data_IF_339822058172
#
_entry.id   IF_339822058172
#
_cell.length_a   1.000
_cell.length_b   1.000
_cell.length_c   1.000
_cell.angle_alpha   90.00
_cell.angle_beta   90.00
_cell.angle_gamma   90.00
#
_symmetry.space_group_name_H-M   'P 1'
#
loop_
_entity.id
_entity.type
_entity.pdbx_description
1 polymer ?
#
# COMPACT_ATOMS: atom_id res chain seq x y z
N UNK A 1 23.70 2.78 6.60
CA UNK A 1 23.25 2.30 5.01
C UNK A 1 22.25 2.11 5.32
N UNK A 2 21.95 0.83 5.72
CA UNK A 2 20.18 0.36 5.78
C UNK A 2 19.00 1.25 5.51
N UNK A 3 19.86 2.10 7.12
CA UNK A 3 18.31 2.32 7.60
C UNK A 3 18.52 4.11 7.14
N UNK A 4 19.32 4.88 6.57
CA UNK A 4 19.53 6.29 5.87
C UNK A 4 18.62 5.95 4.70
N UNK A 5 18.76 4.70 3.97
CA UNK A 5 18.10 4.64 2.95
C UNK A 5 16.42 4.55 2.96
N UNK A 6 16.48 3.77 3.97
CA UNK A 6 14.75 3.75 4.34
C UNK A 6 14.67 4.94 4.88
N UNK A 7 14.83 5.72 5.24
CA UNK A 7 15.04 7.18 6.16
C UNK A 7 14.76 7.90 4.59
N UNK A 8 15.22 7.72 3.91
CA UNK A 8 15.14 8.91 2.47
C UNK A 8 14.37 8.22 1.39
N UNK A 9 13.50 7.44 1.53
CA UNK A 9 12.74 6.85 0.98
C UNK A 9 11.94 8.33 -0.07
N UNK A 10 11.00 8.48 1.06
CA UNK A 10 9.94 9.67 0.86
C UNK A 10 10.36 10.74 -0.30
N UNK A 11 12.12 11.15 0.35
CA UNK A 11 12.74 12.18 0.18
C UNK A 11 13.12 12.16 -2.02
N UNK A 12 13.25 10.49 -1.58
CA UNK A 12 13.51 9.75 -3.34
C UNK A 12 12.67 9.95 -4.41
N UNK A 13 11.83 9.53 -3.74
CA UNK A 13 10.47 9.83 -4.64
C UNK A 13 10.19 11.00 -4.86
N UNK A 14 9.68 11.93 -3.72
CA UNK A 14 9.22 13.83 -3.91
C UNK A 14 10.41 14.10 -5.80
N UNK A 15 11.97 13.62 -5.22
CA UNK A 15 12.64 14.64 -5.97
C UNK A 15 12.86 13.67 -7.44
N UNK A 16 12.07 12.22 -7.61
CA UNK A 16 12.35 11.48 -8.79
C UNK A 16 10.57 11.30 -9.53
N UNK A 17 9.49 11.95 -8.36
CA UNK A 17 8.44 12.16 -8.78
C UNK A 17 8.01 11.78 -10.24
N UNK A 18 8.00 12.86 -11.36
CA UNK A 18 8.11 12.65 -12.82
C UNK A 18 8.65 11.59 -13.46
N UNK A 19 9.68 10.86 -13.10
CA UNK A 19 10.86 9.86 -13.69
C UNK A 19 9.81 8.81 -13.47
N UNK A 20 9.47 8.49 -12.04
CA UNK A 20 8.72 7.72 -11.65
C UNK A 20 7.35 7.15 -12.27
N UNK A 21 6.22 8.20 -12.13
CA UNK A 21 5.16 8.64 -13.08
C UNK A 21 5.62 8.01 -14.32
N UNK A 22 6.21 8.27 -15.30
CA UNK A 22 6.45 8.25 -16.74
C UNK A 22 6.97 6.49 -16.52
N UNK A 23 7.82 5.85 -15.43
CA UNK A 23 8.51 4.30 -15.36
C UNK A 23 7.21 3.75 -14.48
N UNK A 24 5.74 4.20 -14.28
CA UNK A 24 4.66 3.36 -13.84
C UNK A 24 4.44 3.04 -14.72
N UNK A 25 4.02 1.59 -15.00
CA UNK A 25 2.96 0.84 -16.14
C UNK A 25 1.56 1.18 -16.03
N UNK A 26 1.35 1.66 -16.89
CA UNK A 26 -0.26 1.95 -16.96
C UNK A 26 -1.07 0.90 -17.36
N UNK A 27 -0.19 -0.38 -17.16
CA UNK A 27 -1.12 -1.72 -17.73
C UNK A 27 -1.17 -2.38 -16.26
N UNK A 28 -2.50 -2.51 -16.30
CA UNK A 28 -3.13 -2.51 -14.37
C UNK A 28 -2.81 -4.33 -14.64
N UNK A 29 -1.70 -5.00 -14.22
CA UNK A 29 -1.12 -6.30 -13.79
C UNK A 29 -2.09 -6.51 -12.73
N UNK A 30 -2.70 -6.15 -11.57
CA UNK A 30 -2.69 -6.04 -10.69
C UNK A 30 -4.76 -5.95 -10.18
N UNK A 31 -4.93 -6.25 -11.29
CA UNK A 31 -6.69 -6.28 -11.81
C UNK A 31 -7.27 -7.58 -10.82
N UNK A 32 -6.79 -8.68 -11.35
CA UNK A 32 -7.62 -10.04 -10.68
C UNK A 32 -7.56 -9.64 -9.11
N UNK A 33 -6.48 -8.95 -8.54
CA UNK A 33 -6.27 -9.01 -7.16
C UNK A 33 -7.14 -7.91 -6.31
N UNK A 34 -7.18 -7.15 -7.36
CA UNK A 34 -8.33 -6.03 -6.52
C UNK A 34 -9.76 -6.27 -7.15
N UNK A 35 -9.65 -6.95 -7.66
CA UNK A 35 -11.06 -7.32 -7.91
C UNK A 35 -11.71 -8.39 -6.71
N UNK A 36 -10.39 -8.99 -6.43
CA UNK A 36 -10.93 -10.08 -5.17
C UNK A 36 -10.96 -9.19 -4.07
N UNK A 37 -10.20 -8.15 -4.03
CA UNK A 37 -10.12 -7.14 -2.69
C UNK A 37 -11.60 -6.68 -2.36
N UNK A 38 -11.85 -5.86 -4.10
CA UNK A 38 -13.51 -5.18 -3.72
C UNK A 38 -14.45 -6.13 -3.63
N UNK A 39 -14.06 -7.80 -3.46
CA UNK A 39 -15.09 -8.57 -3.37
C UNK A 39 -15.11 -8.64 -2.16
N UNK A 40 -14.78 -8.85 -1.42
CA UNK A 40 -13.79 -8.97 0.48
C UNK A 40 -14.71 -7.41 1.02
N UNK A 41 -14.32 -6.02 0.27
CA UNK A 41 -14.62 -4.91 0.66
C UNK A 41 -15.83 -4.37 0.29
N UNK A 42 -16.67 -5.41 -0.18
CA UNK A 42 -18.08 -4.80 -0.69
C UNK A 42 -19.01 -4.50 -0.05
N UNK A 43 -18.97 -5.57 1.37
CA UNK A 43 -19.79 -5.40 2.29
C UNK A 43 -19.65 -4.45 3.17
N UNK A 44 -20.61 -3.38 3.35
CA UNK A 44 -20.65 -2.31 4.37
C UNK A 44 -20.68 -0.92 3.76
N UNK A 45 -19.79 -0.54 2.88
CA UNK A 45 -19.62 0.65 2.38
C UNK A 45 -18.63 0.87 1.19
N UNK A 46 -18.13 1.86 0.65
CA UNK A 46 -17.46 2.20 -0.28
C UNK A 46 -16.13 3.21 -0.03
N UNK A 47 -15.71 3.01 1.09
CA UNK A 47 -14.04 4.01 1.41
C UNK A 47 -13.39 2.96 1.29
N UNK A 48 -12.09 3.70 0.60
CA UNK A 48 -10.99 2.86 0.79
C UNK A 48 -9.72 3.76 0.95
N UNK A 49 -8.64 3.50 2.09
CA UNK A 49 -7.50 3.85 2.40
C UNK A 49 -6.29 3.23 1.40
N UNK A 50 -5.59 3.94 0.82
CA UNK A 50 -4.57 3.56 -0.10
C UNK A 50 -3.39 4.31 0.33
N UNK A 51 -2.54 2.94 1.12
CA UNK A 51 -1.43 4.07 1.31
C UNK A 51 -0.16 3.90 0.64
N UNK A 52 0.46 4.61 0.31
CA UNK A 52 1.53 4.91 -0.52
C UNK A 52 1.04 4.68 -1.84
N UNK A 53 0.15 5.94 -2.21
CA UNK A 53 -0.92 5.91 -2.99
C UNK A 53 -0.25 6.71 -4.57
N UNK A 54 1.17 7.07 -4.31
CA UNK A 54 1.65 7.62 -5.90
C UNK A 54 0.83 8.46 -6.60
N UNK A 55 0.80 8.80 -7.81
CA UNK A 55 -0.36 9.19 -8.34
C UNK A 55 -1.22 9.17 -8.38
N UNK A 56 -2.26 8.03 -7.95
CA UNK A 56 -3.32 7.21 -7.83
C UNK A 56 -3.56 6.68 -9.09
N UNK A 57 -2.54 6.41 -9.74
CA UNK A 57 -2.76 5.46 -11.19
C UNK A 57 -1.43 4.08 -11.23
N UNK A 58 -2.14 3.33 -12.00
CA UNK A 58 -3.39 2.53 -12.34
C UNK A 58 -4.27 2.56 -11.20
N UNK A 59 -3.79 1.84 -9.93
CA UNK A 59 -5.03 1.50 -8.74
C UNK A 59 -6.01 1.82 -8.32
N UNK A 60 -5.71 3.37 -8.06
CA UNK A 60 -7.01 4.31 -7.21
C UNK A 60 -7.84 4.72 -8.45
N UNK A 61 -7.54 5.11 -9.52
CA UNK A 61 -8.38 4.97 -11.25
C UNK A 61 -8.91 4.15 -10.80
N UNK A 62 -8.48 2.43 -10.95
CA UNK A 62 -9.61 1.25 -11.15
C UNK A 62 -10.61 1.63 -9.88
N UNK A 63 -10.31 1.39 -8.99
CA UNK A 63 -11.08 1.55 -7.47
C UNK A 63 -12.50 2.54 -7.60
N UNK A 64 -11.82 4.16 -8.23
CA UNK A 64 -12.53 4.60 -8.55
C UNK A 64 -13.56 4.60 -9.54
N UNK A 65 -13.04 3.87 -10.74
CA UNK A 65 -14.23 3.45 -11.83
C UNK A 65 -14.89 2.22 -11.25
N UNK A 66 -14.60 1.38 -9.90
CA UNK A 66 -15.70 0.70 -9.47
C UNK A 66 -16.87 1.41 -8.31
N UNK A 67 -16.87 2.71 -8.17
CA UNK A 67 -17.62 3.71 -7.59
C UNK A 67 -17.35 3.58 -5.91
N UNK A 68 -15.60 3.43 -5.54
CA UNK A 68 -15.16 3.41 -4.27
C UNK A 68 -14.72 5.38 -4.43
N UNK A 69 -14.98 5.50 -2.81
CA UNK A 69 -14.30 6.83 -2.46
C UNK A 69 -12.79 6.74 -1.70
N UNK A 70 -12.26 7.28 -2.76
CA UNK A 70 -10.21 6.80 -2.22
C UNK A 70 -10.12 8.02 -1.18
N UNK A 71 -9.54 8.00 -0.15
CA UNK A 71 -8.52 8.61 0.85
C UNK A 71 -6.87 7.74 0.35
N UNK A 72 -6.34 8.67 -0.41
CA UNK A 72 -4.71 8.18 -0.56
C UNK A 72 -4.22 9.14 -0.18
N UNK A 73 -3.13 8.29 0.39
CA UNK A 73 -1.51 8.90 1.73
C UNK A 73 -0.67 8.67 0.65
N UNK A 74 0.42 9.39 0.75
CA UNK A 74 1.43 9.38 0.17
C UNK A 74 2.47 10.84 0.75
N UNK A 75 4.07 10.27 1.00
CA UNK A 75 4.70 10.85 1.72
C UNK A 75 5.38 11.95 0.21
N UNK A 76 5.22 11.79 -0.47
CA UNK A 76 5.88 12.79 -1.63
C UNK A 76 4.67 13.41 -1.92
N UNK A 77 4.96 14.44 -1.62
CA UNK A 77 3.59 15.87 -1.87
C UNK A 77 3.80 16.17 -3.75
N UNK A 78 5.08 15.43 -4.68
CA UNK A 78 4.13 16.10 -5.99
C UNK A 78 3.49 14.80 -6.53
N UNK A 79 3.58 13.51 -5.86
CA UNK A 79 2.61 12.67 -6.10
C UNK A 79 1.37 12.92 -5.88
N UNK A 80 1.22 13.05 -4.65
CA UNK A 80 -0.40 13.13 -4.19
C UNK A 80 -1.02 14.74 -5.08
N UNK A 81 0.09 15.37 -5.50
CA UNK A 81 -0.32 16.59 -6.02
C UNK A 81 -0.68 16.05 -7.64
N UNK A 82 0.20 15.50 -8.27
CA UNK A 82 -0.66 14.33 -9.47
C UNK A 82 -1.89 13.81 -9.40
N UNK A 83 -1.99 13.23 -7.92
CA UNK A 83 -3.06 12.29 -7.80
C UNK A 83 -4.54 13.23 -7.37
N UNK A 84 -4.57 14.40 -7.30
CA UNK A 84 -5.03 15.43 -6.71
C UNK A 84 -5.45 16.19 -8.09
N UNK A 85 -4.75 16.38 -8.76
CA UNK A 85 -5.59 17.10 -9.96
C UNK A 85 -6.34 15.76 -11.10
N UNK A 86 -5.62 14.45 -11.31
CA UNK A 86 -6.32 13.71 -11.95
C UNK A 86 -7.86 13.38 -11.10
N UNK A 87 -7.73 13.46 -10.08
CA UNK A 87 -8.94 12.99 -8.99
C UNK A 87 -9.63 13.81 -8.06
N UNK A 88 -9.78 14.95 -8.64
CA UNK A 88 -10.25 16.20 -7.60
C UNK A 88 -11.63 15.43 -6.68
N UNK A 89 -12.20 14.98 -6.88
CA UNK A 89 -13.25 14.63 -6.25
C UNK A 89 -13.09 13.98 -4.95
N UNK A 90 -11.55 12.87 -4.84
CA UNK A 90 -10.99 12.32 -3.83
C UNK A 90 -10.36 12.94 -2.82
N UNK A 91 -9.97 12.47 -2.18
CA UNK A 91 -9.08 12.79 -0.96
C UNK A 91 -7.46 12.36 -1.05
N UNK A 92 -6.83 12.97 -1.17
CA UNK A 92 -5.06 13.25 -1.21
C UNK A 92 -3.95 13.77 -0.46
N UNK A 93 -3.66 12.68 0.65
CA UNK A 93 -2.76 13.78 1.75
C UNK A 93 -1.28 13.28 1.76
N UNK A 94 -0.98 14.43 2.30
CA UNK A 94 0.89 14.08 2.35
C UNK A 94 0.92 14.00 3.66
N UNK A 95 1.44 12.57 3.84
CA UNK A 95 1.82 12.38 5.23
C UNK A 95 2.97 10.99 5.06
N UNK A 96 3.43 10.86 6.12
CA UNK A 96 4.06 9.70 6.34
C UNK A 96 3.52 8.40 6.74
N UNK A 97 3.17 7.53 6.20
CA UNK A 97 1.93 6.34 6.63
C UNK A 97 2.33 5.98 8.25
N UNK A 98 3.52 5.82 8.21
CA UNK A 98 3.81 6.17 9.86
C UNK A 98 3.44 7.16 10.88
N UNK A 99 2.67 7.95 10.74
CA UNK A 99 2.90 8.71 11.16
C UNK A 99 1.26 10.05 10.69
N UNK A 100 -0.11 8.89 10.51
CA UNK A 100 -0.96 9.84 9.82
C UNK A 100 -1.55 10.22 10.63
N UNK A 101 -2.31 11.27 9.66
CA UNK A 101 -3.17 12.14 10.54
C UNK A 101 -4.67 11.60 11.60
N UNK A 102 -5.17 12.17 12.17
CA UNK A 102 -6.56 11.03 12.77
C UNK A 102 -7.18 10.99 11.36
N UNK A 103 -7.79 9.66 10.70
CA UNK A 103 -8.74 8.94 9.70
C UNK A 103 -9.84 9.01 10.29
N UNK A 104 -10.78 8.53 9.68
CA UNK A 104 -12.08 7.65 10.31
C UNK A 104 -11.29 6.21 9.14
N UNK A 105 -12.52 5.59 10.04
CA UNK A 105 -12.71 3.80 9.52
C UNK A 105 -12.81 3.82 7.86
N UNK A 106 -12.00 2.83 7.05
CA UNK A 106 -12.08 2.29 5.73
C UNK A 106 -13.06 0.90 5.45
N UNK A 107 -13.73 0.50 4.56
CA UNK A 107 -14.00 -0.52 4.09
C UNK A 107 -13.10 -1.99 3.44
N UNK A 108 -12.19 -1.18 3.27
CA UNK A 108 -10.98 -1.31 2.22
C UNK A 108 -10.00 -1.01 3.05
N UNK A 109 -8.36 -1.49 2.65
CA UNK A 109 -7.22 -0.69 2.96
C UNK A 109 -6.52 -1.48 1.94
N UNK A 110 -5.60 -0.38 1.11
CA UNK A 110 -4.46 -1.70 0.22
C UNK A 110 -2.96 -0.50 0.31
N UNK A 111 -2.14 -1.32 0.30
CA UNK A 111 -0.53 -0.58 0.43
C UNK A 111 0.29 -1.63 -0.24
N UNK A 112 0.19 -0.82 -2.02
CA UNK A 112 1.00 -1.88 -2.69
C UNK A 112 1.42 -1.26 -3.36
N UNK A 113 3.30 -1.99 -3.50
CA UNK A 113 4.50 -1.30 -3.58
C UNK A 113 4.80 -0.17 -2.99
N UNK A 114 4.09 -0.49 -1.81
CA UNK A 114 5.25 1.02 -0.87
C UNK A 114 5.01 0.52 0.48
N UNK A 115 4.28 -0.59 1.43
CA UNK A 115 4.38 -0.97 2.66
C UNK A 115 6.12 -1.42 2.98
N UNK A 116 6.63 -1.53 2.02
CA UNK A 116 7.78 -2.74 2.19
C UNK A 116 8.74 -1.79 1.56
N UNK A 117 8.68 -0.29 1.46
CA UNK A 117 9.82 0.46 1.67
C UNK A 117 10.34 0.91 3.10
N UNK A 118 9.00 0.61 4.19
CA UNK A 118 9.41 0.29 5.68
C UNK A 118 10.02 -0.29 6.23
N UNK A 119 11.29 -0.04 7.05
CA UNK A 119 12.32 -1.06 7.45
C UNK A 119 11.35 -1.97 8.60
N UNK A 120 12.02 -3.26 9.03
CA UNK A 120 11.10 -4.13 9.85
C UNK A 120 10.64 -3.56 10.97
N UNK A 121 11.43 -2.74 11.67
CA UNK A 121 10.82 -2.58 12.94
C UNK A 121 9.71 -1.70 12.76
N UNK A 122 9.83 -0.72 11.73
CA UNK A 122 8.50 0.35 11.26
C UNK A 122 7.32 -0.57 10.52
N UNK A 123 7.17 -1.99 9.85
CA UNK A 123 6.52 -2.78 9.29
C UNK A 123 5.75 -3.21 10.54
N UNK A 124 6.33 -3.34 11.77
CA UNK A 124 5.66 -4.03 12.66
C UNK A 124 4.11 -3.34 13.60
N UNK A 125 4.31 -2.04 13.51
CA UNK A 125 3.56 -1.26 14.44
C UNK A 125 2.21 -0.86 13.65
N UNK A 126 2.65 -1.27 12.21
CA UNK A 126 1.85 -0.20 11.09
C UNK A 126 0.55 -1.47 11.27
N UNK A 127 0.23 -3.05 11.61
CA UNK A 127 -0.61 -3.77 11.93
C UNK A 127 -1.38 -3.26 12.58
N UNK A 128 -1.16 -2.91 13.87
CA UNK A 128 -2.39 -1.90 14.87
C UNK A 128 -2.55 -0.49 13.98
N UNK A 129 -2.05 0.27 13.31
CA UNK A 129 -2.58 0.94 12.52
C UNK A 129 -3.78 0.75 11.56
N UNK A 130 -3.10 -0.49 10.70
CA UNK A 130 -4.46 -1.20 9.81
C UNK A 130 -5.94 -1.79 10.51
N UNK A 131 -5.45 -2.46 11.70
CA UNK A 131 -6.20 -2.75 12.52
C UNK A 131 -7.36 -1.62 13.30
N UNK A 132 -6.96 -0.68 13.07
CA UNK A 132 -7.69 0.82 13.76
C UNK A 132 -8.21 1.39 12.82
N UNK A 133 -8.04 1.71 11.26
CA UNK A 133 -8.52 2.00 10.20
C UNK A 133 -9.08 1.39 9.91
N UNK A 134 -10.01 0.13 9.75
CA UNK A 134 -10.33 -0.78 9.21
C UNK A 134 -11.63 -0.74 9.87
N UNK A 135 -12.93 -1.09 9.24
CA UNK A 135 -14.12 -1.27 9.86
C UNK A 135 -13.95 -2.90 10.08
N UNK A 136 -15.07 -3.77 10.40
CA UNK A 136 -15.37 -4.75 10.91
C UNK A 136 -15.63 -5.81 9.18
N UNK A 137 -14.94 -6.38 8.87
CA UNK A 137 -14.97 -7.14 7.58
C UNK A 137 -14.72 -6.35 6.29
N UNK A 138 -13.80 -5.33 6.71
CA UNK A 138 -12.81 -4.53 5.66
C UNK A 138 -11.56 -5.63 5.02
N UNK A 139 -11.54 -5.28 3.76
CA UNK A 139 -10.40 -5.71 3.48
C UNK A 139 -8.92 -5.10 3.51
N UNK A 140 -8.15 -5.93 3.85
CA UNK A 140 -6.98 -5.41 3.56
C UNK A 140 -5.62 -6.25 2.83
N UNK A 141 -5.14 -4.86 1.93
CA UNK A 141 -4.26 -6.30 1.17
C UNK A 141 -2.81 -5.42 0.91
N UNK A 142 -1.62 -5.56 0.99
CA UNK A 142 -0.41 -5.54 0.85
C UNK A 142 0.75 -6.30 -0.05
N UNK A 143 1.68 -5.81 -0.29
CA UNK A 143 3.04 -6.34 -0.73
C UNK A 143 4.18 -6.44 -0.05
N UNK A 144 4.81 -7.00 -0.33
CA UNK A 144 5.95 -7.48 0.98
C UNK A 144 7.12 -8.99 -0.33
N UNK A 145 8.30 -8.29 0.29
CA UNK A 145 9.17 -9.14 -0.32
C UNK A 145 8.65 -11.02 0.23
N UNK A 146 9.56 -11.99 -0.49
CA UNK A 146 9.05 -13.02 0.08
C UNK A 146 9.64 -14.39 1.33
N UNK A 147 10.35 -13.38 1.79
CA UNK A 147 11.31 -13.50 3.24
C UNK A 147 11.72 -12.27 3.66
N UNK A 148 12.03 -12.52 5.47
CA UNK A 148 12.92 -11.66 5.88
C UNK A 148 14.04 -11.40 5.60
N UNK A 149 14.35 -9.89 5.58
CA UNK A 149 15.58 -9.20 4.95
C UNK A 149 15.38 -7.54 4.20
N UNK A 150 16.41 -7.22 3.80
CA UNK A 150 16.52 -5.79 3.74
C UNK A 150 17.44 -5.77 2.31
N UNK A 151 16.75 -5.07 1.63
CA UNK A 151 17.67 -5.29 -0.01
C UNK A 151 17.15 -3.54 -0.36
N UNK A 152 18.79 -3.32 -1.33
CA UNK A 152 18.75 -1.93 -1.86
C UNK A 152 18.62 -2.11 -3.27
N UNK A 153 17.75 -1.62 -3.91
CA UNK A 153 17.63 -1.31 -5.27
C UNK A 153 17.96 -0.27 -5.89
N UNK A 154 17.66 0.37 -6.43
CA UNK A 154 17.71 1.45 -7.30
C UNK A 154 16.34 2.27 -7.89
N UNK A 155 16.45 3.65 -7.86
CA UNK A 155 14.92 4.61 -8.46
C UNK A 155 16.23 5.61 -9.25
N UNK A 156 16.40 5.76 -10.24
CA UNK A 156 17.01 6.84 -11.23
C UNK A 156 18.40 6.64 -10.77
N UNK A 157 19.05 5.64 -10.44
CA UNK A 157 20.17 5.14 -9.94
C UNK A 157 20.97 5.42 -8.36
N UNK A 158 19.55 6.02 -7.85
CA UNK A 158 19.95 5.73 -6.31
C UNK A 158 19.25 5.14 -5.52
N UNK A 159 20.20 4.60 -4.30
CA UNK A 159 19.66 3.88 -3.13
C UNK A 159 18.04 4.00 -2.96
N UNK A 160 17.05 2.74 -3.57
CA UNK A 160 16.02 2.70 -2.87
C UNK A 160 15.80 1.43 -2.02
N UNK A 161 15.47 1.90 -0.68
CA UNK A 161 15.27 0.26 0.14
C UNK A 161 14.22 -0.19 0.27
N UNK A 162 14.35 -1.81 0.16
CA UNK A 162 13.21 -2.55 0.77
C UNK A 162 13.29 -3.09 1.69
N UNK A 163 12.77 -3.46 2.42
CA UNK A 163 12.26 -4.23 3.94
C UNK A 163 11.13 -5.49 3.80
N UNK A 164 11.62 -6.02 4.33
CA UNK A 164 10.43 -7.49 4.68
C UNK A 164 10.72 -8.23 5.78
N UNK A 165 9.65 -8.65 6.55
CA UNK A 165 9.49 -9.46 7.57
C UNK A 165 9.54 -10.84 6.69
N UNK A 166 9.47 -11.82 7.65
CA UNK A 166 9.34 -13.42 7.75
C UNK A 166 7.70 -13.64 7.42
N UNK A 167 7.40 -14.35 6.16
CA UNK A 167 6.10 -14.76 6.45
C UNK A 167 4.94 -15.01 7.54
N UNK A 168 5.73 -16.16 8.46
CA UNK A 168 5.37 -16.46 9.54
C UNK A 168 5.08 -15.08 10.78
N UNK A 169 5.56 -14.26 10.58
CA UNK A 169 5.73 -13.06 11.47
C UNK A 169 4.35 -12.22 10.78
N UNK A 170 4.49 -11.77 9.28
CA UNK A 170 3.18 -11.31 8.87
C UNK A 170 1.89 -12.11 9.35
N UNK A 171 1.87 -13.43 9.13
CA UNK A 171 0.96 -14.22 9.62
C UNK A 171 0.22 -13.60 11.23
N UNK A 172 1.04 -13.66 11.87
CA UNK A 172 1.19 -13.85 13.39
C UNK A 172 0.51 -12.57 13.88
N UNK A 173 1.08 -11.14 12.98
CA UNK A 173 1.03 -9.97 13.16
C UNK A 173 -0.70 -9.61 12.38
N UNK A 174 -0.87 -9.92 11.69
CA UNK A 174 -2.46 -10.03 10.95
C UNK A 174 -3.15 -10.46 11.95
N UNK A 175 -2.64 -11.93 12.61
CA UNK A 175 -3.98 -12.74 13.38
C UNK A 175 -4.22 -11.60 14.77
N UNK A 176 -3.02 -11.06 15.46
CA UNK A 176 -2.86 -10.57 16.86
C UNK A 176 -3.52 -9.23 16.61
N UNK A 177 -3.72 -8.49 15.36
CA UNK A 177 -4.54 -7.25 14.63
C UNK A 177 -6.41 -7.71 14.54
N UNK A 178 -6.74 -8.62 14.67
CA UNK A 178 -8.15 -9.28 14.16
C UNK A 178 -8.12 -8.87 12.92
N UNK A 179 -6.94 -9.29 12.12
CA UNK A 179 -7.09 -10.06 10.63
C UNK A 179 -7.32 -11.39 10.42
N UNK A 180 -8.14 -12.16 9.55
CA UNK A 180 -7.92 -13.16 9.13
C UNK A 180 -7.51 -13.47 7.51
N UNK A 181 -6.19 -14.35 7.68
CA UNK A 181 -5.86 -14.15 6.03
C UNK A 181 -6.24 -14.87 5.27
N UNK A 182 -7.36 -14.28 4.16
CA UNK A 182 -7.89 -15.23 2.91
C UNK A 182 -6.92 -15.55 1.64
N UNK A 183 -5.64 -15.34 1.48
CA UNK A 183 -5.03 -15.65 0.48
C UNK A 183 -3.36 -14.71 0.79
N UNK A 184 -2.58 -15.69 0.18
CA UNK A 184 -1.19 -15.51 0.00
C UNK A 184 -0.39 -16.06 -0.99
N UNK A 185 0.00 -15.19 -1.74
CA UNK A 185 0.71 -15.69 -3.04
C UNK A 185 2.16 -15.17 -3.04
N UNK A 186 3.26 -15.93 -3.39
CA UNK A 186 4.77 -15.84 -3.36
C UNK A 186 4.94 -15.19 -4.63
N UNK A 187 5.31 -14.44 -5.24
CA UNK A 187 6.44 -13.94 -6.42
C UNK A 187 5.16 -14.59 -7.87
N UNK A 188 3.78 -13.44 -7.70
CA UNK A 188 2.45 -13.87 -8.67
C UNK A 188 2.93 -13.75 -10.34
N UNK A 189 3.73 -14.76 -11.06
CA UNK A 189 4.33 -14.09 -12.27
C UNK A 189 3.00 -13.55 -12.94
N UNK A 190 1.51 -13.46 -12.36
CA UNK A 190 0.56 -13.04 -13.50
C UNK A 190 0.52 -11.05 -13.05
N UNK A 191 0.85 -11.25 -11.94
CA UNK A 191 1.03 -9.43 -11.07
C UNK A 191 2.40 -8.97 -11.47
N UNK A 192 3.58 -9.22 -12.10
CA UNK A 192 4.69 -9.04 -12.32
C UNK A 192 5.81 -9.08 -11.12
N UNK A 193 5.69 -10.53 -10.39
CA UNK A 193 6.29 -11.08 -9.51
C UNK A 193 6.16 -10.82 -7.79
N UNK A 194 4.98 -9.66 -7.89
CA UNK A 194 4.45 -9.47 -6.49
C UNK A 194 4.56 -10.57 -5.02
N UNK A 195 5.20 -10.32 -4.48
CA UNK A 195 4.21 -11.18 -3.33
C UNK A 195 2.91 -9.99 -2.22
N UNK A 196 1.86 -10.96 -2.18
CA UNK A 196 0.93 -10.62 -2.55
C UNK A 196 -0.19 -11.01 -1.00
N UNK A 197 -0.46 -10.25 0.07
CA UNK A 197 -1.11 -10.78 1.26
C UNK A 197 -2.49 -10.09 1.25
N UNK A 198 -3.54 -11.12 0.97
CA UNK A 198 -5.32 -10.51 1.25
C UNK A 198 -5.91 -10.85 2.23
N UNK A 199 -6.32 -9.92 3.46
CA UNK A 199 -6.76 -10.11 5.05
C UNK A 199 -8.28 -9.65 4.72
N UNK A 200 -9.07 -10.23 5.77
CA UNK A 200 -10.07 -9.36 6.00
C UNK A 200 -10.44 -9.32 7.66
N UNK A 201 -10.79 -8.19 7.96
CA UNK A 201 -11.02 -8.20 9.55
C UNK A 201 -11.86 -8.91 9.60
N UNK A 202 -11.89 -9.15 10.79
CA UNK A 202 -12.56 -10.14 11.49
C UNK A 202 -14.12 -9.14 12.11
N UNK A 203 -14.98 -9.46 12.38
CA UNK A 203 -16.53 -9.11 12.60
C UNK A 203 -16.99 -8.99 14.26
#
# INVERSE_FOLDING_TARGET
MAKEAADAVIELYQENSSAWVGLRSQTLFEQSWLDRFLSVAAEGGRQILDLGCGSGQPIAEYLIANGYKITGVDGAAALTETARRHFPEHTWIVADMRNLPSLGRFHGLIAWHSFFHLAPDDQRPMFDIFGRLCHPGAALMFTSGTGFGEFIGTLEGQPLYHGSLDPTEYQSLLHENGFHLLEHVEDDPTCGGATIWLAQKCT
#
